data_IF_477037399125
#
_entry.id   IF_477037399125
#
_cell.length_a   1.000
_cell.length_b   1.000
_cell.length_c   1.000
_cell.angle_alpha   90.00
_cell.angle_beta   90.00
_cell.angle_gamma   90.00
#
_symmetry.space_group_name_H-M   'P 1'
#
loop_
_entity.id
_entity.type
_entity.pdbx_description
1 polymer ?
#
# COMPACT_ATOMS: atom_id res chain seq x y z
N UNK A 1 -24.85 -2.84 -27.96
CA UNK A 1 -23.97 -2.20 -28.20
C UNK A 1 -23.50 -1.76 -26.70
N UNK A 2 -22.30 -2.34 -26.55
CA UNK A 2 -21.79 -2.17 -25.58
C UNK A 2 -21.22 -0.72 -24.97
N UNK A 3 -21.80 0.13 -23.89
CA UNK A 3 -20.93 1.06 -24.05
C UNK A 3 -19.42 1.05 -23.29
N UNK A 4 -18.32 1.08 -24.12
CA UNK A 4 -16.74 1.50 -24.12
C UNK A 4 -16.85 2.16 -22.46
N UNK A 5 -16.91 1.28 -21.57
CA UNK A 5 -16.17 2.67 -19.96
C UNK A 5 -14.88 3.07 -20.42
N UNK A 6 -15.27 4.16 -20.28
CA UNK A 6 -14.42 5.27 -20.22
C UNK A 6 -13.24 5.44 -19.01
N UNK A 7 -11.82 4.86 -19.36
CA UNK A 7 -11.18 4.88 -18.34
C UNK A 7 -10.87 5.43 -17.47
N UNK A 8 -11.56 5.52 -16.07
CA UNK A 8 -11.77 6.09 -14.94
C UNK A 8 -9.83 6.46 -14.80
N UNK A 9 -9.48 7.79 -15.39
CA UNK A 9 -7.89 8.76 -14.68
C UNK A 9 -8.09 9.13 -12.84
N UNK A 10 -7.64 8.08 -12.59
CA UNK A 10 -7.51 8.36 -11.01
C UNK A 10 -6.49 9.51 -11.08
N UNK A 11 -6.74 11.15 -10.54
CA UNK A 11 -5.67 12.01 -10.42
C UNK A 11 -5.17 11.43 -9.13
N UNK A 12 -4.05 10.68 -8.87
CA UNK A 12 -2.90 10.49 -8.15
C UNK A 12 -1.92 11.35 -7.71
N UNK A 13 -2.66 11.74 -6.45
CA UNK A 13 -1.32 12.85 -5.84
C UNK A 13 -0.08 12.65 -6.46
N UNK A 14 1.05 13.41 -6.72
CA UNK A 14 2.01 13.14 -7.33
C UNK A 14 3.00 12.60 -6.12
N UNK A 15 3.53 11.82 -6.25
CA UNK A 15 4.25 11.09 -5.23
C UNK A 15 5.89 11.76 -5.45
N UNK A 16 6.41 11.67 -4.17
CA UNK A 16 8.11 12.35 -4.28
C UNK A 16 8.58 11.25 -5.56
N UNK A 17 9.95 11.66 -5.74
CA UNK A 17 10.96 10.73 -6.92
C UNK A 17 11.56 9.80 -6.12
N UNK A 18 11.41 10.11 -4.94
CA UNK A 18 12.34 8.93 -4.12
C UNK A 18 11.33 7.90 -3.91
N UNK A 19 10.05 8.19 -3.87
CA UNK A 19 9.45 7.27 -3.26
C UNK A 19 8.74 6.48 -4.49
N UNK A 20 8.61 7.04 -5.47
CA UNK A 20 8.49 6.18 -7.06
C UNK A 20 9.35 5.63 -7.82
N UNK A 21 10.72 5.88 -6.87
CA UNK A 21 11.87 5.26 -7.03
C UNK A 21 12.37 5.56 -9.12
N UNK A 22 13.81 5.20 -8.93
CA UNK A 22 14.40 5.73 -10.85
C UNK A 22 14.29 4.45 -11.38
N UNK A 23 13.50 3.46 -10.98
CA UNK A 23 13.50 2.51 -12.46
C UNK A 23 12.03 2.80 -12.86
N UNK A 24 11.13 3.03 -12.08
CA UNK A 24 9.73 3.44 -12.49
C UNK A 24 10.05 4.96 -13.38
N UNK A 25 10.50 6.06 -12.69
CA UNK A 25 10.50 6.74 -13.62
C UNK A 25 11.57 6.98 -15.48
N UNK A 26 11.87 6.36 -15.10
CA UNK A 26 12.67 5.89 -16.45
C UNK A 26 12.07 4.54 -17.51
N UNK A 27 11.26 3.76 -16.85
CA UNK A 27 10.32 2.47 -17.29
C UNK A 27 10.76 1.50 -17.47
N UNK A 28 12.16 1.16 -16.43
CA UNK A 28 12.99 0.31 -16.58
C UNK A 28 12.56 -1.46 -15.23
N UNK A 29 12.87 -2.19 -16.21
CA UNK A 29 13.14 -3.55 -15.00
C UNK A 29 14.16 -3.28 -14.54
N UNK A 30 14.02 -3.16 -12.60
CA UNK A 30 15.19 -3.55 -11.87
C UNK A 30 16.41 -4.19 -12.35
N UNK A 31 16.45 -5.26 -13.40
CA UNK A 31 17.73 -6.32 -14.27
C UNK A 31 18.23 -5.05 -14.96
N UNK A 32 17.30 -4.07 -15.47
CA UNK A 32 17.73 -3.48 -16.71
C UNK A 32 19.50 -3.18 -16.64
N UNK A 33 20.53 -3.62 -17.43
CA UNK A 33 21.91 -3.16 -18.03
C UNK A 33 21.67 -1.46 -18.35
N UNK A 34 23.70 -1.52 -18.23
CA UNK A 34 23.93 0.24 -18.71
C UNK A 34 23.38 0.65 -19.73
N UNK A 35 23.55 -0.39 -20.66
CA UNK A 35 23.11 0.17 -22.10
C UNK A 35 20.95 0.47 -22.00
N UNK A 36 20.28 -0.28 -21.81
CA UNK A 36 19.05 -0.30 -21.82
C UNK A 36 18.96 0.67 -20.76
N UNK A 37 19.68 1.25 -19.40
CA UNK A 37 19.25 2.78 -19.05
C UNK A 37 19.22 3.87 -19.86
N UNK A 38 21.00 3.67 -19.91
CA UNK A 38 20.66 5.12 -21.09
C UNK A 38 20.23 5.40 -22.63
N UNK A 39 19.28 4.32 -23.32
CA UNK A 39 18.38 4.07 -23.82
C UNK A 39 17.00 4.87 -23.12
N UNK A 40 16.69 4.32 -22.63
CA UNK A 40 15.32 4.76 -22.19
C UNK A 40 15.61 6.05 -21.56
N UNK A 41 16.30 6.32 -20.82
CA UNK A 41 16.75 8.14 -20.32
C UNK A 41 17.09 8.90 -21.46
N UNK A 42 17.78 8.50 -22.97
CA UNK A 42 17.08 9.25 -24.04
C UNK A 42 15.70 9.15 -23.98
N UNK A 43 15.07 8.64 -24.49
CA UNK A 43 13.75 8.19 -24.81
C UNK A 43 13.24 9.92 -23.69
N UNK A 44 13.38 8.92 -22.72
CA UNK A 44 12.38 10.16 -21.48
C UNK A 44 12.82 11.31 -21.42
N UNK A 45 14.01 11.95 -21.92
CA UNK A 45 14.68 12.98 -22.36
C UNK A 45 13.42 13.41 -23.13
N UNK A 46 13.63 12.80 -24.36
CA UNK A 46 13.21 13.11 -25.56
C UNK A 46 11.77 13.62 -25.28
N UNK A 47 10.90 12.85 -24.90
CA UNK A 47 9.51 13.21 -24.43
C UNK A 47 9.17 14.51 -23.09
N UNK A 48 10.17 14.31 -22.47
CA UNK A 48 10.18 15.74 -21.76
C UNK A 48 10.16 17.09 -22.64
N UNK A 49 10.96 16.93 -23.59
CA UNK A 49 11.40 18.16 -23.72
C UNK A 49 10.24 18.28 -25.25
N UNK A 50 9.34 16.98 -25.56
CA UNK A 50 8.35 17.80 -26.41
C UNK A 50 7.00 17.57 -25.68
N UNK A 51 7.05 18.00 -24.06
CA UNK A 51 6.09 17.98 -23.23
C UNK A 51 4.98 17.07 -23.32
N UNK A 52 5.75 15.73 -23.81
CA UNK A 52 5.03 14.11 -23.97
C UNK A 52 4.53 13.19 -22.24
N UNK A 53 5.50 13.78 -21.49
CA UNK A 53 5.79 13.29 -20.10
C UNK A 53 5.53 14.65 -19.02
N UNK A 54 4.52 13.92 -18.23
CA UNK A 54 4.30 15.11 -16.66
C UNK A 54 5.84 14.68 -15.71
N UNK A 55 6.77 13.90 -16.44
CA UNK A 55 8.14 13.69 -15.83
C UNK A 55 8.40 14.51 -15.68
N UNK A 56 9.14 15.49 -14.83
CA UNK A 56 10.08 17.15 -14.92
C UNK A 56 11.15 16.06 -15.81
N UNK A 57 12.22 17.35 -15.75
CA UNK A 57 13.84 16.94 -16.55
C UNK A 57 14.68 16.61 -15.59
N UNK A 58 14.48 17.52 -14.09
CA UNK A 58 15.02 17.20 -13.08
C UNK A 58 15.17 15.49 -12.78
N UNK A 59 14.17 15.33 -12.26
CA UNK A 59 13.39 13.58 -12.25
C UNK A 59 14.37 12.18 -12.89
N UNK A 60 14.23 12.76 -13.98
CA UNK A 60 14.61 12.26 -15.21
C UNK A 60 16.70 12.03 -15.22
N UNK A 61 16.94 12.86 -15.08
CA UNK A 61 18.57 13.03 -15.09
C UNK A 61 18.89 12.21 -13.61
N UNK A 62 18.26 12.92 -12.51
CA UNK A 62 18.20 12.30 -10.83
C UNK A 62 17.94 10.66 -10.52
N UNK A 63 17.09 10.02 -12.10
CA UNK A 63 16.71 8.34 -12.10
C UNK A 63 18.17 7.87 -12.37
N UNK A 64 19.00 8.63 -13.56
CA UNK A 64 20.04 8.13 -14.37
C UNK A 64 21.07 8.12 -13.83
N UNK A 65 21.17 9.33 -12.88
CA UNK A 65 22.53 9.39 -11.95
C UNK A 65 22.62 8.06 -10.83
N UNK A 66 21.27 7.80 -9.95
CA UNK A 66 20.87 7.16 -9.15
C UNK A 66 21.07 5.59 -9.18
N UNK A 67 20.65 5.05 -11.18
CA UNK A 67 20.69 4.36 -11.32
C UNK A 67 22.41 3.57 -11.97
N UNK A 68 23.24 4.61 -12.37
CA UNK A 68 25.25 4.59 -12.65
C UNK A 68 25.63 4.41 -11.13
N UNK A 69 25.54 4.15 -10.50
CA UNK A 69 25.91 3.47 -8.94
C UNK A 69 25.19 2.35 -8.04
N UNK A 70 26.19 1.33 -8.17
CA UNK A 70 25.26 0.67 -7.61
C UNK A 70 24.79 0.65 -6.13
N UNK A 71 25.34 1.25 -5.25
CA UNK A 71 25.10 1.22 -3.86
C UNK A 71 23.97 2.39 -3.89
N UNK A 72 23.83 3.48 -4.72
CA UNK A 72 22.70 4.27 -4.84
C UNK A 72 21.21 3.57 -5.54
N UNK A 73 21.89 2.73 -6.35
CA UNK A 73 20.50 2.45 -7.19
C UNK A 73 19.97 1.29 -6.01
N UNK A 74 20.70 0.16 -4.93
CA UNK A 74 20.25 -0.88 -3.86
C UNK A 74 19.87 0.44 -2.89
N UNK A 75 20.17 1.71 -2.21
CA UNK A 75 19.19 2.05 -1.21
C UNK A 75 18.17 3.07 -2.36
N UNK A 76 17.68 3.28 -3.25
CA UNK A 76 16.49 3.85 -3.71
C UNK A 76 16.00 3.03 -4.01
N UNK A 77 15.95 1.89 -4.44
CA UNK A 77 15.59 0.51 -4.54
C UNK A 77 14.47 0.61 -2.81
N UNK A 78 15.38 0.05 -2.41
CA UNK A 78 14.77 -0.25 -0.77
C UNK A 78 13.97 1.16 -0.48
N UNK A 79 14.12 2.25 -0.82
CA UNK A 79 13.70 3.57 -0.11
C UNK A 79 12.45 3.83 -1.28
N UNK A 80 12.48 3.16 -2.54
CA UNK A 80 11.11 3.31 -3.17
C UNK A 80 10.02 2.21 -2.86
N UNK A 81 8.50 2.89 -3.05
CA UNK A 81 7.40 2.21 -2.60
C UNK A 81 7.31 1.01 -3.46
N UNK A 82 8.10 1.01 -4.57
CA UNK A 82 8.35 -0.32 -5.76
C UNK A 82 8.71 -0.85 -5.01
N UNK A 83 7.64 -1.57 -4.12
CA UNK A 83 8.05 -3.13 -3.66
C UNK A 83 8.06 -4.45 -4.54
N UNK A 84 8.93 -4.03 -5.29
CA UNK A 84 8.91 -5.63 -6.35
C UNK A 84 8.62 -6.85 -5.48
N UNK A 85 7.69 -7.61 -5.69
CA UNK A 85 7.98 -9.19 -5.81
C UNK A 85 8.56 -9.97 -7.12
N UNK A 86 9.21 -8.79 -7.79
CA UNK A 86 9.98 -9.45 -8.61
C UNK A 86 11.58 -9.57 -8.74
N UNK A 87 11.74 -8.71 -7.73
CA UNK A 87 13.68 -8.68 -8.03
C UNK A 87 14.68 -9.67 -7.24
N UNK A 88 13.74 -9.94 -6.63
CA UNK A 88 14.58 -11.69 -6.24
C UNK A 88 15.30 -11.40 -4.67
N UNK A 89 15.55 -9.78 -4.87
CA UNK A 89 16.64 -9.40 -3.85
C UNK A 89 16.35 -9.83 -2.32
N UNK A 90 15.50 -9.23 -1.63
CA UNK A 90 14.98 -10.31 -0.94
C UNK A 90 15.07 -11.58 -1.01
N UNK A 91 14.27 -12.08 -1.90
CA UNK A 91 14.53 -13.40 -2.13
C UNK A 91 16.28 -14.12 -1.67
N UNK A 92 17.04 -13.76 -2.66
CA UNK A 92 18.40 -13.63 -2.60
C UNK A 92 19.18 -13.31 -1.35
N UNK A 93 19.15 -12.43 -0.55
CA UNK A 93 19.35 -12.26 0.55
C UNK A 93 18.79 -12.75 1.60
N UNK A 94 17.52 -13.58 1.44
CA UNK A 94 16.58 -15.05 2.02
C UNK A 94 17.64 -16.47 2.16
N UNK A 95 17.68 -15.91 0.62
CA UNK A 95 18.49 -17.58 0.32
C UNK A 95 19.80 -17.97 0.88
N UNK A 96 20.94 -16.91 0.25
CA UNK A 96 22.23 -16.22 1.18
C UNK A 96 22.06 -16.38 2.55
N UNK A 97 21.12 -15.75 3.52
CA UNK A 97 21.10 -15.44 5.25
C UNK A 97 19.98 -16.91 5.48
N UNK A 98 19.24 -17.81 4.88
CA UNK A 98 18.34 -18.09 5.10
C UNK A 98 17.43 -19.77 4.39
N UNK A 99 18.62 -19.98 3.67
CA UNK A 99 18.14 -21.44 3.04
C UNK A 99 19.57 -22.25 2.68
N UNK A 100 19.47 -23.34 4.31
CA UNK A 100 20.61 -24.44 4.09
C UNK A 100 19.75 -25.96 3.55
N UNK A 101 20.23 -26.16 2.36
CA UNK A 101 19.79 -27.30 1.51
C UNK A 101 17.92 -27.43 1.46
N UNK A 102 17.29 -26.48 0.87
CA UNK A 102 16.30 -26.15 0.93
C UNK A 102 14.98 -25.75 1.71
N UNK A 103 15.21 -26.06 2.56
CA UNK A 103 14.60 -25.78 3.72
C UNK A 103 15.19 -24.18 4.18
N UNK A 104 14.01 -23.17 4.69
CA UNK A 104 14.63 -22.02 4.90
C UNK A 104 14.85 -22.11 6.84
N UNK A 105 16.47 -21.63 6.56
CA UNK A 105 17.40 -21.76 7.98
C UNK A 105 17.18 -20.19 8.11
N UNK A 106 16.20 -19.49 9.16
CA UNK A 106 16.63 -17.88 9.29
C UNK A 106 17.90 -18.37 10.05
N UNK A 107 19.30 -17.84 9.23
CA UNK A 107 20.37 -17.04 10.34
C UNK A 107 20.27 -16.07 11.12
N UNK A 108 19.29 -15.10 10.68
CA UNK A 108 19.04 -13.99 11.70
C UNK A 108 17.73 -14.07 12.28
N UNK A 109 17.80 -13.79 13.69
CA UNK A 109 16.61 -13.47 14.30
C UNK A 109 16.14 -12.01 14.42
N UNK A 110 15.05 -12.04 14.10
CA UNK A 110 13.76 -10.83 13.70
C UNK A 110 14.01 -10.19 15.26
N UNK A 111 14.79 -9.40 14.99
CA UNK A 111 14.68 -8.19 16.45
C UNK A 111 13.16 -7.76 16.88
N UNK A 112 12.13 -7.87 16.15
CA UNK A 112 10.39 -8.16 15.95
C UNK A 112 9.82 -9.49 16.15
N UNK A 113 9.42 -10.55 16.52
CA UNK A 113 8.60 -10.98 16.19
C UNK A 113 7.46 -10.63 16.34
N UNK A 114 6.86 -10.12 15.43
CA UNK A 114 5.05 -10.32 15.43
C UNK A 114 4.35 -11.27 16.63
N UNK A 115 3.92 -11.28 17.76
CA UNK A 115 3.65 -11.86 18.40
C UNK A 115 1.92 -12.30 17.95
N UNK A 116 2.31 -13.81 17.82
CA UNK A 116 0.92 -14.58 17.08
C UNK A 116 -0.61 -13.99 17.74
N UNK A 117 -1.31 -13.27 17.05
CA UNK A 117 -2.26 -13.10 17.87
C UNK A 117 -3.30 -13.99 17.44
N UNK A 118 -3.05 -15.00 16.92
CA UNK A 118 -4.41 -16.41 17.31
C UNK A 118 -4.84 -16.65 18.18
N UNK A 119 -3.99 -16.40 19.03
CA UNK A 119 -3.95 -16.84 20.85
C UNK A 119 -4.39 -15.85 21.72
N UNK A 120 -4.05 -14.57 21.11
CA UNK A 120 -4.06 -13.26 22.11
C UNK A 120 -5.65 -12.79 22.64
N UNK A 121 -5.45 -12.91 23.90
CA UNK A 121 -6.61 -12.92 24.83
C UNK A 121 -6.26 -11.34 25.27
N UNK A 122 -7.06 -10.05 25.00
CA UNK A 122 -7.07 -9.22 25.83
C UNK A 122 -7.01 -9.42 26.93
N UNK A 123 -6.22 -8.76 27.97
CA UNK A 123 -6.31 -9.17 29.65
C UNK A 123 -7.25 -8.28 30.24
N UNK A 124 -8.11 -7.87 29.96
CA UNK A 124 -9.70 -7.33 29.53
C UNK A 124 -10.88 -8.12 29.45
N UNK A 125 -11.59 -8.44 30.73
CA UNK A 125 -12.89 -8.82 30.50
C UNK A 125 -13.73 -8.23 29.23
N UNK A 126 -13.64 -8.75 27.97
CA UNK A 126 -14.73 -8.13 26.72
C UNK A 126 -15.99 -8.16 27.31
N UNK A 127 -16.47 -7.38 27.21
CA UNK A 127 -18.64 -7.48 28.20
C UNK A 127 -19.14 -7.79 27.09
N UNK A 128 -19.90 -8.54 27.21
CA UNK A 128 -20.69 -9.01 26.60
C UNK A 128 -21.87 -8.04 25.59
N UNK A 129 -21.59 -7.95 24.50
CA UNK A 129 -22.12 -7.18 23.97
C UNK A 129 -23.85 -6.88 24.18
N UNK A 130 -24.36 -8.01 24.72
CA UNK A 130 -26.15 -7.93 24.75
C UNK A 130 -25.95 -7.21 26.07
N UNK A 131 -25.40 -7.12 26.72
CA UNK A 131 -25.56 -6.76 28.26
C UNK A 131 -24.78 -5.29 27.98
N UNK A 132 -24.40 -4.66 27.29
CA UNK A 132 -23.45 -3.24 27.03
C UNK A 132 -24.96 -2.51 26.59
N UNK A 133 -25.49 -3.39 25.66
CA UNK A 133 -26.73 -2.57 24.90
C UNK A 133 -27.71 -1.96 25.51
N UNK A 134 -28.16 -3.65 26.17
CA UNK A 134 -29.03 -3.77 27.79
C UNK A 134 -28.77 -2.27 28.56
N UNK A 135 -27.74 -1.99 28.60
CA UNK A 135 -27.58 -1.21 29.64
C UNK A 135 -27.83 0.61 28.72
N UNK A 136 -27.72 0.48 27.62
CA UNK A 136 -27.87 1.75 26.86
C UNK A 136 -28.96 2.40 27.05
N UNK A 137 -29.12 3.60 28.02
CA UNK A 137 -30.28 4.56 27.86
C UNK A 137 -30.39 5.55 26.69
N UNK A 138 -31.27 5.13 26.01
CA UNK A 138 -31.67 6.27 25.30
C UNK A 138 -32.54 7.69 25.30
N UNK A 139 -32.02 8.50 25.18
CA UNK A 139 -32.26 9.95 26.06
C UNK A 139 -33.49 10.18 25.21
N UNK A 140 -34.44 10.85 26.24
CA UNK A 140 -35.99 11.28 25.77
C UNK A 140 -35.21 12.37 24.83
N UNK A 141 -35.87 12.38 23.88
CA UNK A 141 -35.35 13.99 23.27
C UNK A 141 -36.98 14.47 23.01
N UNK A 142 -36.58 15.87 22.36
CA UNK A 142 -37.62 16.83 21.73
C UNK A 142 -38.63 16.08 21.24
N UNK A 143 -39.76 16.05 21.02
CA UNK A 143 -41.21 15.54 20.05
C UNK A 143 -41.08 16.66 18.94
N UNK A 144 -40.12 17.44 18.47
CA UNK A 144 -40.36 18.16 17.34
C UNK A 144 -39.58 17.57 16.25
N UNK A 145 -39.00 15.73 16.34
CA UNK A 145 -38.31 15.40 15.75
C UNK A 145 -38.62 13.65 15.45
N UNK A 146 -40.39 13.45 15.16
CA UNK A 146 -40.65 11.85 15.84
C UNK A 146 -40.23 10.99 15.34
N UNK A 147 -39.44 10.87 14.04
CA UNK A 147 -38.37 9.95 13.14
C UNK A 147 -37.03 9.62 13.64
N UNK A 148 -36.51 10.56 14.52
CA UNK A 148 -35.08 10.77 15.10
C UNK A 148 -35.29 9.52 16.20
N UNK A 149 -35.82 9.12 17.03
CA UNK A 149 -36.14 8.32 18.14
C UNK A 149 -36.56 6.38 17.91
N UNK A 150 -37.19 6.80 16.70
CA UNK A 150 -37.61 5.43 16.10
C UNK A 150 -36.08 5.50 15.09
N UNK A 151 -34.94 6.07 14.65
CA UNK A 151 -34.00 5.11 13.82
C UNK A 151 -32.71 5.04 14.80
N UNK A 152 -33.02 6.10 16.62
CA UNK A 152 -32.32 5.03 17.59
C UNK A 152 -32.20 4.46 18.07
N UNK A 153 -33.39 3.58 18.07
CA UNK A 153 -33.69 2.42 18.09
C UNK A 153 -33.59 1.39 17.50
N UNK A 154 -33.67 1.63 16.23
CA UNK A 154 -33.17 0.65 15.11
C UNK A 154 -31.39 0.49 15.16
N UNK A 155 -31.10 1.40 14.91
CA UNK A 155 -29.39 2.05 15.34
C UNK A 155 -28.65 1.15 16.60
N UNK A 156 -29.72 0.87 17.71
CA UNK A 156 -29.24 0.35 18.98
C UNK A 156 -29.63 -1.04 18.84
N UNK A 157 -30.26 -1.73 17.88
CA UNK A 157 -30.51 -2.77 17.75
C UNK A 157 -29.54 -3.62 16.33
N UNK A 158 -29.18 -2.77 15.45
CA UNK A 158 -28.62 -2.87 14.58
C UNK A 158 -26.94 -4.05 14.86
N UNK A 159 -26.67 -5.13 14.31
CA UNK A 159 -24.95 -5.42 14.33
C UNK A 159 -24.04 -4.79 14.63
N UNK A 160 -22.97 -4.95 15.60
CA UNK A 160 -21.75 -4.51 15.78
C UNK A 160 -20.61 -4.72 14.35
N UNK A 161 -20.93 -5.49 14.01
CA UNK A 161 -19.83 -5.95 13.09
C UNK A 161 -19.64 -4.92 11.82
N UNK A 162 -18.58 -3.85 12.00
CA UNK A 162 -18.48 -2.96 11.03
C UNK A 162 -18.20 -3.48 9.58
N UNK A 163 -18.01 -4.94 9.03
CA UNK A 163 -18.42 -5.87 7.83
C UNK A 163 -19.73 -6.20 7.60
N UNK A 164 -20.95 -6.35 8.56
CA UNK A 164 -22.03 -6.90 8.72
C UNK A 164 -22.40 -6.01 7.66
N UNK A 165 -22.51 -4.56 6.87
CA UNK A 165 -23.43 -3.66 6.20
C UNK A 165 -23.79 -4.25 5.14
N UNK A 166 -25.16 -4.01 5.57
CA UNK A 166 -25.85 -4.93 3.83
C UNK A 166 -26.34 -3.75 3.59
N UNK A 167 -25.50 -3.68 2.02
CA UNK A 167 -25.20 -3.23 0.74
C UNK A 167 -26.29 -2.98 -0.53
N UNK A 168 -27.36 -3.79 0.35
CA UNK A 168 -28.61 -3.86 -0.51
C UNK A 168 -30.35 -3.42 0.29
N UNK A 169 -30.69 -2.29 -0.02
CA UNK A 169 -31.83 -1.41 0.38
C UNK A 169 -33.31 -2.67 -0.25
#
# INVERSE_FOLDING_TARGET
MSQSAEPIVLELAPLPREQVGPFLLLGLDKTADKETIDAHWAERLKWARKGQSKVPLEDINWAREVLSDIERRIRADAASLNIDTTDGVLAQLAQRYGVQEGKPTRTWQALDNEKTLADYRLPAEVPDAASVRAALIVPKLPEDVPAVPLLLERLAQQPLDPWAIDLKG
#
